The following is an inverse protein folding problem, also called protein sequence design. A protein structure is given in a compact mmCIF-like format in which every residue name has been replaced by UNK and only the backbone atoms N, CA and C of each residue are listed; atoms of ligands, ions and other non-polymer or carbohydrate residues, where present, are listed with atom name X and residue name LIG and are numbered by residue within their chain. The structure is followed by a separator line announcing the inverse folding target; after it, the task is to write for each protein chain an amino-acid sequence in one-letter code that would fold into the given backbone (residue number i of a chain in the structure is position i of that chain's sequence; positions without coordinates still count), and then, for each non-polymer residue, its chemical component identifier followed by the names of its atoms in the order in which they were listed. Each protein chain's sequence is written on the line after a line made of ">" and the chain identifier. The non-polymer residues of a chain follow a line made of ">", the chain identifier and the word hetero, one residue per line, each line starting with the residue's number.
data_IF_233312625837
#
_entry.id   IF_233312625837
#
_cell.length_a   1.000
_cell.length_b   1.000
_cell.length_c   1.000
_cell.angle_alpha   90.00
_cell.angle_beta   90.00
_cell.angle_gamma   90.00
#
_symmetry.space_group_name_H-M   'P 1'
#
loop_
_entity.id
_entity.type
_entity.pdbx_description
1 polymer ?
#
# COMPACT_ATOMS: atom_id res chain seq x y z
N UNK A 1 -8.88 -18.56 -8.27
CA UNK A 1 -7.76 -17.82 -7.33
C UNK A 1 -7.67 -16.32 -8.52
N UNK A 2 -7.30 -15.38 -7.54
CA UNK A 2 -7.18 -14.16 -8.51
C UNK A 2 -5.49 -13.84 -8.24
N UNK A 3 -5.06 -13.45 -9.12
CA UNK A 3 -3.51 -12.81 -9.25
C UNK A 3 -3.71 -10.85 -9.58
N UNK A 4 -3.76 -10.10 -8.42
CA UNK A 4 -3.58 -9.03 -8.76
C UNK A 4 -2.18 -8.33 -8.45
N UNK A 5 -2.29 -7.38 -9.19
CA UNK A 5 -1.12 -5.91 -9.19
C UNK A 5 -1.75 -5.21 -8.01
N UNK A 6 -0.80 -4.62 -7.40
CA UNK A 6 -1.43 -3.73 -6.83
C UNK A 6 -1.49 -2.27 -7.54
N UNK A 7 -0.61 -2.29 -8.39
CA UNK A 7 -0.90 -0.61 -9.41
C UNK A 7 -1.89 -1.08 -10.45
N UNK A 8 -2.93 -0.63 -10.17
CA UNK A 8 -3.69 -1.15 -11.42
C UNK A 8 -4.33 0.09 -12.09
N UNK A 9 -4.83 0.26 -13.96
CA UNK A 9 -5.20 1.44 -14.22
C UNK A 9 -6.66 1.77 -13.35
N UNK A 10 -7.59 2.66 -13.02
CA UNK A 10 -8.37 2.95 -12.12
C UNK A 10 -9.13 2.10 -11.33
N UNK A 11 -8.13 1.46 -10.50
CA UNK A 11 -8.62 1.08 -9.45
C UNK A 11 -7.14 0.08 -8.04
N UNK A 12 -6.97 -0.29 -6.96
CA UNK A 12 -6.13 -0.47 -6.49
C UNK A 12 -6.18 -2.19 -5.99
N UNK A 13 -5.54 -3.00 -6.16
CA UNK A 13 -5.41 -4.17 -6.01
C UNK A 13 -5.83 -4.62 -4.32
N UNK A 14 -5.21 -3.86 -3.74
CA UNK A 14 -5.59 -4.38 -2.06
C UNK A 14 -7.05 -4.27 -2.05
N UNK A 15 -7.91 -2.95 -2.64
CA UNK A 15 -9.37 -2.84 -2.67
C UNK A 15 -10.22 -4.06 -3.35
N UNK A 16 -9.43 -4.11 -4.84
CA UNK A 16 -10.59 -5.78 -5.50
C UNK A 16 -9.86 -6.87 -4.24
N UNK A 17 -8.62 -6.94 -3.68
CA UNK A 17 -8.52 -8.10 -2.64
C UNK A 17 -9.36 -8.08 -1.45
N UNK A 18 -9.75 -6.94 -1.13
CA UNK A 18 -10.98 -6.69 0.43
C UNK A 18 -12.22 -7.47 -0.44
N UNK A 19 -12.39 -7.10 -1.47
CA UNK A 19 -14.01 -7.64 -2.47
C UNK A 19 -14.07 -8.57 -2.41
N UNK A 20 -12.88 -9.63 -3.23
CA UNK A 20 -13.15 -10.45 -3.74
C UNK A 20 -13.12 -11.48 -2.27
N UNK A 21 -12.23 -11.01 -1.06
CA UNK A 21 -12.72 -11.94 0.41
C UNK A 21 -14.12 -11.73 1.00
N UNK A 22 -14.75 -10.50 0.63
CA UNK A 22 -15.86 -10.75 1.20
C UNK A 22 -16.99 -11.53 0.51
N UNK A 23 -17.12 -11.52 -0.68
CA UNK A 23 -17.86 -12.13 -1.87
C UNK A 23 -17.80 -13.04 -2.28
N UNK A 24 -16.09 -13.89 -1.86
CA UNK A 24 -15.68 -14.74 -3.13
C UNK A 24 -14.81 -15.71 -1.78
N UNK A 25 -14.99 -16.16 -0.72
CA UNK A 25 -14.28 -16.17 0.30
C UNK A 25 -13.18 -17.66 0.00
N UNK A 26 -13.50 -18.11 -0.83
CA UNK A 26 -12.68 -19.59 -1.35
C UNK A 26 -11.96 -19.39 -2.59
N UNK A 27 -12.26 -18.00 -2.98
CA UNK A 27 -10.90 -17.39 -4.10
C UNK A 27 -9.50 -17.18 -3.55
N UNK A 28 -8.71 -17.67 -3.87
CA UNK A 28 -7.43 -17.42 -3.44
C UNK A 28 -7.01 -16.13 -3.84
N UNK A 29 -6.62 -15.05 -3.14
CA UNK A 29 -6.06 -13.98 -3.74
C UNK A 29 -4.27 -13.96 -3.64
N UNK A 30 -3.52 -13.86 -4.63
CA UNK A 30 -1.84 -13.47 -4.83
C UNK A 30 -1.97 -12.34 -5.31
N UNK A 31 -1.33 -10.81 -4.35
CA UNK A 31 -0.98 -9.90 -4.85
C UNK A 31 0.99 -9.74 -5.43
N UNK A 32 0.83 -8.93 -6.52
CA UNK A 32 2.20 -8.98 -6.91
C UNK A 32 2.28 -7.57 -6.58
N UNK A 33 3.45 -7.52 -5.96
CA UNK A 33 4.19 -5.97 -5.35
C UNK A 33 5.75 -5.85 -6.43
N UNK A 34 5.89 -4.74 -6.58
CA UNK A 34 7.14 -4.36 -7.32
C UNK A 34 7.92 -4.49 -6.48
N UNK A 35 8.95 -4.25 -6.59
CA UNK A 35 10.19 -4.28 -6.09
C UNK A 35 10.55 -2.76 -5.14
N UNK A 36 10.97 -2.73 -4.15
CA UNK A 36 11.21 -1.00 -3.29
C UNK A 36 9.94 -0.72 -2.91
N UNK A 37 8.76 -1.34 -2.88
CA UNK A 37 7.50 -0.96 -2.33
C UNK A 37 6.98 -2.06 -1.13
N UNK A 38 7.97 -2.06 -0.31
CA UNK A 38 7.68 -3.20 0.48
C UNK A 38 6.87 -2.76 1.69
N UNK A 39 6.58 -1.44 2.44
CA UNK A 39 5.52 -1.25 2.76
C UNK A 39 3.76 -1.50 2.48
N UNK A 40 3.77 -1.93 1.22
CA UNK A 40 2.44 -2.70 0.91
C UNK A 40 2.47 -3.95 1.61
N UNK A 41 3.30 -4.75 1.78
CA UNK A 41 3.02 -5.82 2.02
C UNK A 41 2.33 -5.96 3.14
N UNK A 42 2.53 -4.88 4.27
CA UNK A 42 1.59 -5.06 5.48
C UNK A 42 0.25 -4.73 5.04
N UNK A 43 0.07 -3.74 4.29
CA UNK A 43 -1.06 -3.42 3.86
C UNK A 43 -2.32 -4.55 3.01
N UNK A 44 -1.08 -5.68 2.24
CA UNK A 44 -1.61 -6.58 1.37
C UNK A 44 -2.21 -7.67 2.16
N UNK A 45 -1.11 -7.89 3.50
CA UNK A 45 -1.64 -8.76 4.34
C UNK A 45 -3.10 -9.00 4.97
N UNK A 46 -3.06 -7.66 5.31
CA UNK A 46 -4.49 -7.22 6.14
C UNK A 46 -5.94 -7.28 4.75
N UNK A 47 -5.29 -7.53 3.76
CA UNK A 47 -6.63 -7.44 2.75
C UNK A 47 -6.65 -8.72 2.90
N UNK A 48 -6.19 -9.64 3.55
CA UNK A 48 -6.45 -11.11 3.36
C UNK A 48 -5.96 -12.21 2.17
N UNK A 49 -5.57 -11.68 1.25
CA UNK A 49 -4.24 -12.31 0.29
C UNK A 49 -3.48 -13.36 0.89
N UNK A 50 -3.11 -14.18 0.30
CA UNK A 50 -2.46 -15.49 1.13
C UNK A 50 -1.12 -15.54 0.23
N UNK A 51 -1.21 -14.95 -0.87
CA UNK A 51 0.09 -14.88 -1.74
C UNK A 51 0.95 -13.53 -1.79
N UNK A 52 1.69 -13.21 -1.97
CA UNK A 52 2.89 -11.70 -1.94
C UNK A 52 4.20 -11.98 -2.25
N UNK A 53 3.73 -12.42 -4.08
CA UNK A 53 5.23 -12.09 -4.80
C UNK A 53 5.85 -10.66 -5.41
N UNK A 54 6.95 -10.85 -5.87
CA UNK A 54 7.56 -9.78 -6.83
C UNK A 54 6.77 -10.02 -7.95
N UNK A 55 6.87 -8.80 -8.63
CA UNK A 55 6.27 -8.79 -10.06
C UNK A 55 7.15 -9.04 -10.85
N UNK A 56 8.21 -8.87 -10.27
CA UNK A 56 9.90 -9.38 -11.86
C UNK A 56 10.27 -10.29 -11.23
N UNK A 57 9.60 -11.18 -10.18
CA UNK A 57 10.14 -12.53 -9.83
C UNK A 57 10.37 -13.59 -11.27
N UNK A 58 11.28 -14.66 -11.46
CA UNK A 58 11.24 -15.42 -12.47
C UNK A 58 9.92 -16.46 -12.68
N UNK A 59 9.39 -16.30 -13.97
CA UNK A 59 8.14 -17.24 -14.23
C UNK A 59 7.92 -18.10 -13.60
N UNK A 60 8.93 -19.16 -13.47
CA UNK A 60 8.84 -20.68 -12.65
C UNK A 60 8.85 -20.45 -11.38
N UNK A 61 9.70 -19.56 -10.89
CA UNK A 61 9.54 -19.02 -9.08
C UNK A 61 7.52 -18.88 -9.14
N UNK A 62 7.16 -18.11 -9.79
CA UNK A 62 6.05 -17.40 -9.29
C UNK A 62 5.07 -19.01 -9.97
N UNK A 63 5.15 -19.98 -10.97
CA UNK A 63 4.33 -20.90 -11.32
C UNK A 63 4.18 -21.95 -10.01
N UNK A 64 5.95 -21.92 -9.16
CA UNK A 64 5.61 -22.77 -8.06
C UNK A 64 4.76 -22.26 -6.64
N UNK A 65 5.07 -20.47 -6.50
CA UNK A 65 4.47 -20.14 -5.70
C UNK A 65 2.61 -20.51 -6.08
N UNK A 66 2.39 -20.08 -6.55
CA UNK A 66 1.25 -19.94 -7.12
C UNK A 66 0.44 -21.65 -7.10
N UNK A 67 1.14 -22.71 -7.30
CA UNK A 67 1.02 -24.37 -6.44
C UNK A 67 0.90 -24.69 -5.14
N UNK A 68 1.80 -23.88 -4.70
CA UNK A 68 1.75 -24.12 -3.25
C UNK A 68 0.42 -22.80 -2.69
N UNK A 69 0.12 -22.11 -2.95
CA UNK A 69 -0.91 -21.32 -3.01
C UNK A 69 -2.30 -21.45 -2.96
N UNK A 70 -2.57 -22.67 -4.11
CA UNK A 70 -3.37 -23.32 -4.00
C UNK A 70 -3.62 -24.81 -3.93
N UNK A 71 -2.33 -25.02 -3.03
CA UNK A 71 -2.42 -26.25 -1.99
C UNK A 71 -3.19 -25.70 -0.59
N UNK A 72 -3.03 -24.31 -0.37
CA UNK A 72 -3.56 -23.70 0.97
C UNK A 72 -2.48 -23.42 1.84
N UNK A 73 -0.71 -23.06 1.21
CA UNK A 73 -0.30 -22.39 1.97
C UNK A 73 -0.59 -21.06 1.72
N UNK A 74 0.44 -20.17 2.84
CA UNK A 74 0.82 -18.99 2.66
C UNK A 74 1.94 -18.53 2.23
N UNK A 75 2.28 -18.03 0.82
CA UNK A 75 3.71 -17.63 0.21
C UNK A 75 3.57 -15.92 0.29
N UNK A 76 4.70 -15.76 0.64
CA UNK A 76 5.48 -14.79 1.01
C UNK A 76 7.12 -14.81 0.25
N UNK A 77 7.09 -13.74 -0.60
CA UNK A 77 8.48 -13.35 -1.09
C UNK A 77 9.63 -13.20 -0.02
N UNK A 78 10.49 -13.99 0.11
CA UNK A 78 11.59 -13.68 0.92
C UNK A 78 12.22 -12.15 0.92
N UNK A 79 12.59 -11.55 0.19
CA UNK A 79 12.98 -10.31 0.00
C UNK A 79 11.74 -9.59 0.12
N UNK A 80 10.87 -9.36 -0.03
CA UNK A 80 9.59 -8.91 0.46
C UNK A 80 9.67 -8.72 1.84
N UNK A 81 9.58 -10.03 2.48
CA UNK A 81 9.86 -10.02 3.84
C UNK A 81 10.73 -9.08 4.61
N UNK A 82 11.62 -9.48 4.17
CA UNK A 82 12.94 -8.83 4.75
C UNK A 82 13.20 -7.22 4.58
N UNK A 83 12.40 -6.54 3.25
CA UNK A 83 12.29 -5.33 3.28
C UNK A 83 11.31 -4.81 4.40
N UNK A 84 10.31 -5.30 4.31
CA UNK A 84 9.10 -5.00 5.38
C UNK A 84 10.01 -5.34 7.26
N UNK A 85 10.34 -5.85 7.22
CA UNK A 85 10.92 -6.08 8.43
C UNK A 85 11.88 -4.73 8.35
N UNK A 86 13.04 -4.31 7.71
CA UNK A 86 13.86 -3.37 7.83
C UNK A 86 13.35 -1.55 7.63
N UNK A 87 11.81 -1.54 6.80
CA UNK A 87 11.16 -0.37 6.72
C UNK A 87 10.73 -0.08 8.12
N UNK A 88 10.45 -0.73 9.14
CA UNK A 88 9.77 -0.34 10.18
C UNK A 88 8.47 0.45 10.24
N UNK A 89 7.77 0.31 11.51
CA UNK A 89 6.20 0.92 11.37
C UNK A 89 5.85 2.42 10.60
N UNK A 90 4.59 2.58 9.71
CA UNK A 90 4.38 2.90 9.46
C UNK A 90 3.98 4.37 10.75
N UNK A 91 4.91 5.52 10.43
CA UNK A 91 4.84 6.58 12.08
C UNK A 91 3.11 7.56 11.60
N UNK A 92 2.96 7.35 10.53
CA UNK A 92 1.36 8.41 9.96
C UNK A 92 0.44 7.72 10.98
N UNK A 93 -0.36 8.76 11.57
CA UNK A 93 -2.05 8.82 11.77
C UNK A 93 -2.70 8.29 10.27
N UNK A 94 -4.05 7.73 10.77
CA UNK A 94 -4.89 7.64 9.73
C UNK A 94 -4.93 8.79 8.87
N UNK A 95 -5.18 10.01 9.78
CA UNK A 95 -5.72 11.66 9.24
C UNK A 95 -4.48 11.94 8.52
N UNK A 96 -3.57 11.88 8.65
CA UNK A 96 -1.87 11.95 8.10
C UNK A 96 -1.72 11.55 6.96
N UNK A 97 -2.22 10.24 6.42
CA UNK A 97 -2.31 9.21 5.38
C UNK A 97 -3.06 9.97 4.54
N UNK A 98 -4.40 10.29 5.01
CA UNK A 98 -5.21 10.92 4.05
C UNK A 98 -4.97 12.11 3.16
N UNK A 99 -4.63 13.15 4.16
CA UNK A 99 -4.17 14.38 3.65
C UNK A 99 -2.97 14.26 2.96
N UNK A 100 -2.01 13.26 3.17
CA UNK A 100 -1.27 13.14 1.99
C UNK A 100 -1.34 12.67 0.78
N UNK A 101 -2.05 11.83 1.29
CA UNK A 101 -2.31 10.65 -0.07
C UNK A 101 -3.69 12.28 -0.63
N UNK A 102 -4.45 12.97 -0.27
CA UNK A 102 -4.87 13.75 -1.27
C UNK A 102 -4.33 15.02 -1.92
N UNK A 103 -3.26 15.12 -1.45
CA UNK A 103 -1.55 16.69 -2.12
C UNK A 103 -0.95 15.23 -2.72
N UNK A 104 -1.21 14.56 -3.19
CA UNK A 104 -0.43 13.74 -4.41
C UNK A 104 0.01 14.26 -6.16
N UNK A 105 -1.90 14.74 -6.09
CA UNK A 105 -2.18 15.31 -7.36
C UNK A 105 -1.79 16.91 -6.94
N UNK A 106 -0.91 17.20 -6.20
CA UNK A 106 -1.00 18.85 -6.12
C UNK A 106 -1.39 19.40 -6.13
N UNK A 107 -2.90 19.09 -5.62
CA UNK A 107 -3.66 19.97 -5.05
C UNK A 107 -3.61 20.88 -3.63
N UNK A 108 -4.26 22.34 -3.80
CA UNK A 108 -4.18 22.92 -3.01
C UNK A 108 -4.78 22.56 -1.85
N UNK A 109 -4.29 23.53 -0.32
CA UNK A 109 -4.90 22.88 1.09
C UNK A 109 -6.37 23.62 0.91
N UNK A 110 -6.99 24.19 0.29
CA UNK A 110 -8.28 24.34 0.34
C UNK A 110 -9.19 23.67 -0.34
N UNK A 111 -8.38 22.66 -1.44
CA UNK A 111 -9.03 21.33 -2.16
C UNK A 111 -8.95 20.12 -1.30
N UNK A 112 -8.08 20.27 -0.74
CA UNK A 112 -7.74 19.26 0.01
C UNK A 112 -9.02 19.25 1.32
N UNK A 113 -9.09 20.27 1.79
CA UNK A 113 -9.93 20.75 2.82
C UNK A 113 -11.09 20.28 2.59
N UNK A 114 -11.46 20.95 1.41
CA UNK A 114 -12.98 20.50 1.00
C UNK A 114 -13.09 18.89 0.51
N UNK A 115 -12.05 18.58 -0.13
CA UNK A 115 -12.33 16.82 -0.43
C UNK A 115 -12.46 16.03 0.66
N UNK A 116 -11.98 16.26 2.04
CA UNK A 116 -12.03 15.71 3.47
C UNK A 116 -12.81 16.15 4.16
N UNK A 117 -13.49 17.31 3.93
CA UNK A 117 -14.19 18.16 4.84
C UNK A 117 -13.52 18.41 6.42
N UNK A 118 -12.95 18.84 6.02
CA UNK A 118 -12.00 19.38 7.11
C UNK A 118 -11.76 20.95 6.99
N UNK A 119 -11.59 21.80 8.35
CA UNK A 119 -10.68 22.61 8.10
C UNK A 119 -9.47 23.11 7.36
N UNK A 120 -8.69 24.22 6.62
CA UNK A 120 -7.38 24.88 6.31
C UNK A 120 -6.65 24.39 7.29
N UNK A 121 -6.93 24.88 8.36
CA UNK A 121 -5.64 24.93 9.66
C UNK A 121 -6.07 23.49 9.81
N UNK A 122 -6.81 22.82 9.80
CA UNK A 122 -6.55 21.09 10.55
C UNK A 122 -5.58 20.39 9.38
N UNK A 123 -5.91 20.49 8.03
CA UNK A 123 -5.00 20.18 6.31
C UNK A 123 -3.83 20.35 7.05
N UNK A 124 -3.20 21.37 7.49
CA UNK A 124 -1.92 22.66 7.71
C UNK A 124 -1.48 21.90 8.98
N UNK A 125 -2.37 21.28 10.03
CA UNK A 125 -1.25 20.59 11.15
C UNK A 125 -1.42 19.34 10.79
N UNK A 126 -2.32 18.52 10.31
CA UNK A 126 -1.73 17.09 9.84
C UNK A 126 -0.54 17.01 8.48
N UNK A 127 -0.20 18.33 7.66
CA UNK A 127 0.49 18.05 7.20
C UNK A 127 2.23 18.71 7.42
N UNK A 128 1.63 19.53 8.90
CA UNK A 128 2.93 19.93 9.59
C UNK A 128 3.59 18.83 9.68
N UNK A 129 2.69 18.02 11.11
CA UNK A 129 2.98 16.46 11.90
C UNK A 129 3.66 15.37 10.56
N UNK A 130 3.01 15.52 9.69
CA UNK A 130 3.30 14.39 8.89
C UNK A 130 5.08 14.58 8.20
N UNK A 131 5.26 15.73 8.37
CA UNK A 131 6.59 16.43 7.94
C UNK A 131 7.57 16.51 8.41
N UNK A 132 7.23 16.53 9.99
CA UNK A 132 8.43 15.85 10.93
C UNK A 132 8.58 15.03 11.09
N UNK A 133 7.59 14.24 11.04
CA UNK A 133 7.44 12.35 11.66
C UNK A 133 8.27 12.15 10.23
N UNK A 134 8.47 11.92 9.00
CA UNK A 134 8.87 11.76 7.48
C UNK A 134 10.52 12.48 7.54
N UNK A 135 10.63 13.66 8.67
CA UNK A 135 11.72 14.11 8.18
C UNK A 135 12.24 15.00 6.56
N UNK A 136 11.26 14.97 6.36
CA UNK A 136 10.90 15.86 4.48
C UNK A 136 11.39 17.33 5.06
N UNK A 137 11.23 18.13 4.03
CA UNK A 137 11.53 19.45 3.71
C UNK A 137 10.37 20.35 3.49
N UNK A 138 9.36 19.24 3.07
CA UNK A 138 7.63 19.60 2.56
C UNK A 138 6.60 18.82 2.51
N UNK A 139 5.78 19.42 2.54
CA UNK A 139 4.79 17.95 2.07
C UNK A 139 4.75 17.41 1.02
N UNK A 140 5.20 17.94 -0.64
CA UNK A 140 5.14 16.94 -1.39
C UNK A 140 6.27 16.17 -1.50
N UNK A 141 7.50 16.50 -0.71
CA UNK A 141 8.59 15.10 -0.51
C UNK A 141 7.33 14.27 0.76
N UNK A 142 6.91 14.87 1.72
CA UNK A 142 6.77 13.48 2.14
C UNK A 142 5.49 12.90 1.77
N UNK A 143 4.60 13.54 1.00
CA UNK A 143 4.11 12.65 0.14
C UNK A 143 4.38 11.84 -0.69
N UNK A 144 5.70 11.79 -1.05
CA UNK A 144 6.32 11.12 -2.53
C UNK A 144 7.21 9.64 -1.49
N UNK A 145 7.57 10.41 -0.72
CA UNK A 145 8.22 9.34 0.80
C UNK A 145 7.20 8.02 0.86
N UNK A 146 5.92 8.63 1.50
CA UNK A 146 4.81 7.89 2.12
C UNK A 146 4.16 7.10 1.03
N UNK A 147 4.47 7.29 -0.07
CA UNK A 147 4.23 6.54 -0.95
C UNK A 147 4.91 5.73 -1.40
N UNK A 148 6.03 5.95 -1.49
CA UNK A 148 7.45 4.91 -1.86
C UNK A 148 7.30 4.10 -1.08
N UNK A 149 7.20 3.89 0.60
CA UNK A 149 7.20 3.36 1.16
C UNK A 149 5.72 2.46 1.20
N UNK A 150 4.89 2.80 0.59
CA UNK A 150 3.29 2.28 0.44
C UNK A 150 2.66 2.64 1.64
N UNK A 151 3.03 3.61 2.63
CA UNK A 151 2.49 3.89 3.67
C UNK A 151 0.95 4.81 3.03
N UNK A 152 0.51 5.12 2.00
CA UNK A 152 -0.47 5.80 1.61
C UNK A 152 -1.65 4.98 0.88
#
# INVERSE_FOLDING_TARGET
>A
MALLDIEMPGGDGLSAALVLRERLPSCQVVILITFGRSGYLRRAMESGAVGFLLKEAPAAELAVAIRRVMAGERVVDPELALAALSEGDNPLSGREREVLAASLDGASIVAIAARLHLSEGTVRNHLSTAIQKLNAHNWMEAARLAEQKGWL
#
